data_IF_174458933170
#
_entry.id   IF_174458933170
#
_cell.length_a   1.000
_cell.length_b   1.000
_cell.length_c   1.000
_cell.angle_alpha   90.00
_cell.angle_beta   90.00
_cell.angle_gamma   90.00
#
_symmetry.space_group_name_H-M   'P 1'
#
loop_
_entity.id
_entity.type
_entity.pdbx_description
1 polymer ?
#
# COMPACT_ATOMS: atom_id res chain seq x y z
N UNK A 1 6.13 25.54 62.97
CA UNK A 1 6.87 25.62 61.68
C UNK A 1 6.39 23.43 61.31
N UNK A 2 5.20 23.64 60.57
CA UNK A 2 5.22 22.35 59.74
C UNK A 2 5.37 22.19 58.20
N UNK A 3 6.10 21.50 57.78
CA UNK A 3 5.98 21.09 56.41
C UNK A 3 5.51 19.90 55.90
N UNK A 4 3.93 20.64 55.12
CA UNK A 4 3.62 19.59 54.17
C UNK A 4 3.97 19.07 53.57
N UNK A 5 4.12 17.79 53.18
CA UNK A 5 4.93 17.49 52.01
C UNK A 5 3.11 17.13 51.14
N UNK A 6 2.96 17.45 50.48
CA UNK A 6 2.49 17.14 49.24
C UNK A 6 3.16 15.83 48.46
N UNK A 7 2.67 14.65 48.67
CA UNK A 7 2.42 13.63 47.64
C UNK A 7 1.67 13.49 46.94
N UNK A 8 2.54 14.01 45.26
CA UNK A 8 1.82 14.22 44.10
C UNK A 8 1.70 11.94 43.80
N UNK A 9 1.00 11.24 43.93
CA UNK A 9 0.62 10.24 43.88
C UNK A 9 0.21 10.71 41.90
N UNK A 10 1.71 10.58 41.05
CA UNK A 10 1.58 10.05 39.37
C UNK A 10 0.12 8.81 39.02
N UNK A 11 -0.82 8.71 38.75
CA UNK A 11 -1.34 8.23 38.34
C UNK A 11 -1.02 7.92 36.91
N UNK A 12 -0.26 6.58 36.90
CA UNK A 12 -0.30 6.30 35.84
C UNK A 12 -1.33 5.64 34.82
N UNK A 13 -1.74 6.56 34.17
CA UNK A 13 -2.69 6.34 33.23
C UNK A 13 -1.98 5.79 31.81
N UNK A 14 -2.09 3.86 32.33
CA UNK A 14 -1.77 3.09 30.93
C UNK A 14 -3.14 3.05 29.86
N UNK A 15 -3.52 3.82 29.43
CA UNK A 15 -3.96 3.63 28.32
C UNK A 15 -4.00 2.30 27.29
N UNK A 16 -4.55 0.96 28.17
CA UNK A 16 -5.30 -0.07 27.11
C UNK A 16 -5.89 0.51 25.86
N UNK A 17 -4.61 0.30 24.99
CA UNK A 17 -5.34 0.63 23.43
C UNK A 17 -6.47 -0.18 23.69
N UNK A 18 -7.44 0.57 22.92
CA UNK A 18 -8.71 0.09 22.26
C UNK A 18 -8.13 -1.19 21.37
N UNK A 19 -8.14 -2.27 21.63
CA UNK A 19 -8.25 -2.68 20.73
C UNK A 19 -9.09 -3.11 19.32
N UNK A 20 -8.83 -1.97 18.35
CA UNK A 20 -9.65 -1.93 17.11
C UNK A 20 -9.36 -3.18 16.50
N UNK A 21 -10.83 -3.72 16.48
CA UNK A 21 -10.97 -4.89 15.87
C UNK A 21 -10.82 -4.92 14.58
N UNK A 22 -10.01 -6.09 13.94
CA UNK A 22 -9.28 -5.58 12.70
C UNK A 22 -10.56 -5.60 11.64
N UNK A 23 -10.48 -4.21 11.06
CA UNK A 23 -11.37 -4.08 9.70
C UNK A 23 -11.08 -4.55 8.75
N UNK A 24 -12.44 -5.84 8.18
CA UNK A 24 -12.45 -6.44 6.95
C UNK A 24 -11.89 -5.68 5.71
N UNK A 25 -11.33 -5.81 4.96
CA UNK A 25 -11.06 -5.25 3.39
C UNK A 25 -12.64 -4.97 2.73
N UNK A 26 -12.89 -4.09 2.93
CA UNK A 26 -14.29 -3.71 1.97
C UNK A 26 -13.96 -3.60 0.46
N UNK A 27 -14.38 -4.66 -0.17
CA UNK A 27 -14.47 -4.81 -1.66
C UNK A 27 -15.44 -3.73 -2.55
N UNK A 28 -15.46 -3.12 -2.99
CA UNK A 28 -16.77 -2.34 -3.93
C UNK A 28 -17.38 -3.43 -4.83
N UNK A 29 -18.63 -2.75 -4.38
CA UNK A 29 -19.76 -3.50 -5.24
C UNK A 29 -19.62 -3.32 -6.67
N UNK A 30 -19.12 -2.12 -7.62
CA UNK A 30 -18.58 -2.27 -8.61
C UNK A 30 -17.60 -2.64 -9.39
N UNK A 31 -16.96 -3.39 -8.43
CA UNK A 31 -15.97 -4.37 -8.64
C UNK A 31 -16.79 -5.72 -9.67
N UNK A 32 -16.43 -5.61 -10.58
CA UNK A 32 -16.65 -7.25 -11.67
C UNK A 32 -16.97 -8.56 -10.61
N UNK A 33 -17.86 -9.15 -11.11
CA UNK A 33 -17.93 -10.19 -9.70
C UNK A 33 -16.71 -11.19 -10.25
N UNK A 34 -16.50 -11.24 -11.41
CA UNK A 34 -14.78 -12.64 -11.23
C UNK A 34 -13.53 -12.12 -10.55
N UNK A 35 -13.20 -10.51 -11.05
CA UNK A 35 -12.05 -10.04 -10.29
C UNK A 35 -12.42 -9.75 -8.76
N UNK A 36 -13.78 -9.29 -8.33
CA UNK A 36 -13.45 -10.02 -6.68
C UNK A 36 -13.66 -10.84 -6.39
N UNK A 37 -13.95 -11.83 -7.04
CA UNK A 37 -13.98 -13.30 -6.77
C UNK A 37 -12.18 -14.00 -6.55
N UNK A 38 -11.72 -13.27 -7.23
CA UNK A 38 -10.02 -13.42 -7.27
C UNK A 38 -9.70 -12.78 -6.31
N UNK A 39 -10.17 -11.50 -6.23
CA UNK A 39 -9.37 -10.78 -4.62
C UNK A 39 -9.70 -11.69 -3.64
N UNK A 40 -11.16 -11.90 -3.17
CA UNK A 40 -11.43 -12.20 -2.06
C UNK A 40 -10.62 -14.28 -2.36
N UNK A 41 -10.05 -14.59 -3.30
CA UNK A 41 -9.32 -16.22 -2.91
C UNK A 41 -8.42 -15.68 -2.45
N UNK A 42 -7.30 -14.33 -3.04
CA UNK A 42 -6.20 -14.14 -2.58
C UNK A 42 -6.20 -14.36 -1.24
N UNK A 43 -7.09 -12.69 -0.22
CA UNK A 43 -7.03 -12.71 0.73
C UNK A 43 -7.46 -14.33 1.64
N UNK A 44 -8.43 -15.16 0.80
CA UNK A 44 -8.52 -16.33 2.04
C UNK A 44 -7.01 -17.22 1.57
N UNK A 45 -6.08 -17.16 0.87
CA UNK A 45 -4.62 -17.84 0.27
C UNK A 45 -4.11 -16.76 1.53
N UNK A 46 -4.14 -16.00 1.83
CA UNK A 46 -3.19 -14.98 3.23
C UNK A 46 -3.30 -15.48 4.40
N UNK A 47 -4.60 -15.60 4.30
CA UNK A 47 -5.35 -16.13 5.92
C UNK A 47 -5.40 -17.47 5.96
N UNK A 48 -5.03 -18.59 5.22
CA UNK A 48 -4.79 -19.82 4.89
C UNK A 48 -2.85 -20.58 4.99
N UNK A 49 -2.29 -19.25 4.64
CA UNK A 49 -0.97 -19.53 4.22
C UNK A 49 0.08 -20.02 5.54
N UNK A 50 0.70 -21.31 5.66
CA UNK A 50 1.51 -21.40 6.35
C UNK A 50 3.07 -20.90 6.33
N UNK A 51 3.63 -20.21 7.29
CA UNK A 51 4.51 -19.66 7.14
C UNK A 51 5.54 -20.57 8.30
N UNK A 52 6.06 -21.41 6.94
CA UNK A 52 7.02 -23.16 7.62
C UNK A 52 8.31 -22.44 8.31
N UNK A 53 9.32 -21.29 7.67
CA UNK A 53 10.38 -21.38 8.22
C UNK A 53 10.84 -20.21 9.21
N UNK A 54 11.65 -20.06 9.83
CA UNK A 54 11.65 -18.78 10.39
C UNK A 54 12.03 -17.23 9.43
N UNK A 55 11.18 -16.52 9.83
CA UNK A 55 11.71 -15.33 8.89
C UNK A 55 12.86 -14.53 9.55
N UNK A 56 13.58 -14.20 8.72
CA UNK A 56 14.83 -13.54 8.80
C UNK A 56 14.42 -11.97 9.78
N UNK A 57 15.15 -11.69 10.49
CA UNK A 57 15.23 -10.66 11.31
C UNK A 57 14.82 -9.19 10.21
N UNK A 58 15.43 -8.55 9.52
CA UNK A 58 15.54 -8.28 8.56
C UNK A 58 14.55 -7.81 7.77
N UNK A 59 13.59 -8.91 7.01
CA UNK A 59 12.01 -9.13 6.71
C UNK A 59 11.21 -8.64 8.25
N UNK A 60 11.32 -8.89 9.40
CA UNK A 60 10.47 -8.72 10.43
C UNK A 60 10.93 -7.26 10.50
N UNK A 61 12.00 -6.39 10.41
CA UNK A 61 12.02 -5.03 10.68
C UNK A 61 11.63 -4.52 9.00
N UNK A 62 11.36 -4.64 8.42
CA UNK A 62 10.71 -3.79 7.34
C UNK A 62 9.47 -4.17 7.38
N UNK A 63 8.65 -5.08 7.50
CA UNK A 63 7.46 -5.13 7.92
C UNK A 63 7.05 -4.65 9.36
N UNK A 64 7.98 -3.98 10.30
CA UNK A 64 7.44 -3.91 11.29
C UNK A 64 6.62 -4.57 12.24
N UNK A 65 7.20 -5.75 12.73
CA UNK A 65 7.04 -6.99 12.55
C UNK A 65 8.07 -7.84 13.83
N UNK A 66 7.07 -8.05 15.27
CA UNK A 66 7.89 -9.32 15.86
C UNK A 66 7.77 -10.60 15.18
N UNK A 67 7.03 -11.42 14.46
CA UNK A 67 6.87 -12.66 14.11
C UNK A 67 5.79 -12.39 12.54
N UNK A 68 6.03 -13.16 11.50
CA UNK A 68 5.58 -13.52 10.41
C UNK A 68 4.26 -15.18 10.55
N UNK A 69 3.41 -14.97 10.54
CA UNK A 69 2.28 -16.02 10.23
C UNK A 69 1.50 -14.96 9.66
N UNK A 70 0.07 -16.32 9.31
CA UNK A 70 -1.25 -15.55 8.51
C UNK A 70 -1.94 -14.11 8.96
N UNK A 71 -1.77 -14.75 10.66
CA UNK A 71 -2.67 -13.50 11.12
C UNK A 71 -2.01 -12.39 11.18
N UNK A 72 -0.74 -12.77 11.47
CA UNK A 72 0.26 -11.58 11.75
C UNK A 72 -0.17 -10.63 10.08
N UNK A 73 0.52 -11.40 9.22
CA UNK A 73 0.42 -10.47 7.66
C UNK A 73 -1.11 -10.56 7.67
N UNK A 74 -1.95 -10.74 7.60
CA UNK A 74 -3.16 -10.27 7.90
C UNK A 74 -3.27 -8.86 8.82
N UNK A 75 -3.21 -8.89 9.72
CA UNK A 75 -3.36 -7.77 10.14
C UNK A 75 -2.92 -6.37 9.78
N UNK A 76 -1.51 -6.78 9.30
CA UNK A 76 -0.67 -5.99 8.49
C UNK A 76 -1.00 -5.11 7.10
N UNK A 77 -1.87 -6.08 6.70
CA UNK A 77 -2.59 -5.62 5.24
C UNK A 77 -3.87 -4.78 5.74
N UNK A 78 -4.71 -5.53 6.46
CA UNK A 78 -5.68 -4.49 7.24
C UNK A 78 -5.74 -3.58 7.63
N UNK A 79 -4.80 -3.53 8.31
CA UNK A 79 -4.37 -2.01 9.13
C UNK A 79 -4.09 -1.00 8.40
N UNK A 80 -3.94 -1.19 6.77
CA UNK A 80 -3.30 -0.56 5.52
C UNK A 80 -4.25 -0.01 4.73
N UNK A 81 -4.63 -1.15 4.11
CA UNK A 81 -5.82 -1.02 3.21
C UNK A 81 -7.47 -1.48 3.68
N UNK A 82 -8.04 -0.78 3.69
CA UNK A 82 -9.45 -0.50 4.19
C UNK A 82 -10.58 -1.08 2.76
N UNK A 83 -9.89 -0.44 1.99
CA UNK A 83 -11.03 -0.43 0.84
C UNK A 83 -10.55 -0.74 -0.33
N UNK A 84 -10.89 -1.62 -1.57
CA UNK A 84 -10.42 -2.15 -2.76
C UNK A 84 -11.65 -1.52 -3.59
N UNK A 85 -11.31 -0.91 -4.74
CA UNK A 85 -12.63 -0.24 -5.91
C UNK A 85 -11.27 -0.77 -7.13
N UNK A 86 -12.79 -0.47 -7.93
CA UNK A 86 -12.57 -0.87 -9.70
C UNK A 86 -11.82 0.32 -10.45
N UNK A 87 -10.76 -0.19 -11.81
CA UNK A 87 -10.49 -0.15 -12.56
C UNK A 87 -10.85 1.55 -12.54
N UNK A 88 -11.56 1.66 -13.39
CA UNK A 88 -12.67 3.06 -14.10
C UNK A 88 -12.83 3.93 -13.00
N UNK A 89 -12.45 3.92 -11.73
CA UNK A 89 -13.11 4.92 -10.34
C UNK A 89 -12.23 6.58 -10.92
N UNK A 90 -11.62 6.61 -11.65
CA UNK A 90 -10.34 7.60 -11.89
C UNK A 90 -10.06 7.71 -13.19
N UNK A 91 -9.90 6.83 -13.99
CA UNK A 91 -9.21 6.79 -15.49
C UNK A 91 -10.22 7.15 -16.65
N UNK A 92 -11.65 7.24 -16.29
CA UNK A 92 -12.79 7.43 -17.51
C UNK A 92 -13.34 8.68 -17.16
N UNK A 93 -12.29 10.01 -17.89
CA UNK A 93 -13.02 11.47 -17.76
C UNK A 93 -12.89 12.18 -16.62
N UNK A 94 -12.52 13.21 -16.80
CA UNK A 94 -12.51 14.27 -15.47
C UNK A 94 -13.89 14.87 -14.97
N UNK A 95 -15.10 14.25 -15.92
CA UNK A 95 -16.42 14.26 -15.37
C UNK A 95 -16.73 13.46 -14.33
N UNK A 96 -15.78 12.18 -14.47
CA UNK A 96 -16.62 11.06 -13.74
C UNK A 96 -15.66 11.22 -12.53
N UNK A 97 -14.53 11.51 -12.35
CA UNK A 97 -13.71 11.68 -11.54
C UNK A 97 -14.39 13.16 -10.08
N UNK A 98 -14.68 13.75 -11.01
CA UNK A 98 -15.32 14.89 -9.82
C UNK A 98 -17.01 14.36 -9.57
N UNK A 99 -17.54 13.54 -9.77
CA UNK A 99 -18.30 12.50 -9.29
C UNK A 99 -18.48 11.83 -7.91
N UNK A 100 -17.01 10.61 -8.29
CA UNK A 100 -16.02 10.15 -7.23
C UNK A 100 -16.09 10.74 -6.20
N UNK A 101 -14.65 11.35 -6.39
CA UNK A 101 -14.04 12.47 -5.57
C UNK A 101 -14.79 13.80 -5.01
N UNK A 102 -15.22 14.06 -4.23
CA UNK A 102 -15.70 15.02 -3.36
C UNK A 102 -14.50 15.95 -2.58
N UNK A 103 -15.18 17.11 -2.31
CA UNK A 103 -13.89 17.50 -1.32
C UNK A 103 -15.08 17.96 -0.02
N UNK A 104 -14.55 17.09 0.88
CA UNK A 104 -15.48 17.16 2.69
C UNK A 104 -15.03 18.43 3.30
N UNK A 105 -13.69 18.95 3.47
CA UNK A 105 -13.48 20.02 4.38
C UNK A 105 -12.70 21.01 3.69
N UNK A 106 -12.46 22.24 3.60
CA UNK A 106 -11.65 23.18 3.44
C UNK A 106 -10.67 23.95 4.40
N UNK A 107 -9.51 24.62 3.81
CA UNK A 107 -8.71 25.26 5.01
C UNK A 107 -8.53 24.33 6.29
N UNK A 108 -8.10 23.01 6.19
CA UNK A 108 -7.83 22.18 7.40
C UNK A 108 -6.10 22.10 7.36
N UNK A 109 -5.83 22.48 8.66
CA UNK A 109 -4.27 22.55 8.85
C UNK A 109 -3.76 20.90 8.87
N UNK A 110 -2.77 20.41 8.19
CA UNK A 110 -2.71 19.50 8.15
C UNK A 110 -1.64 19.17 9.24
N UNK A 111 -1.42 17.64 9.76
CA UNK A 111 0.29 17.66 10.57
C UNK A 111 1.25 17.65 9.62
N UNK A 112 2.51 18.50 10.00
CA UNK A 112 4.06 18.49 9.06
C UNK A 112 3.15 19.72 7.80
N UNK A 113 2.47 20.99 7.65
CA UNK A 113 2.28 21.49 6.67
C UNK A 113 2.97 21.88 5.75
N UNK A 114 4.13 22.11 5.93
CA UNK A 114 5.27 22.75 5.74
C UNK A 114 5.81 21.45 4.66
N UNK A 115 5.59 19.96 4.82
CA UNK A 115 6.10 19.10 4.41
C UNK A 115 5.39 18.59 3.24
N UNK A 116 6.09 18.68 1.85
CA UNK A 116 4.93 17.86 1.04
C UNK A 116 5.93 16.98 -0.21
N UNK A 117 5.51 15.92 -0.03
CA UNK A 117 6.12 15.01 -0.77
C UNK A 117 6.84 15.47 -2.14
N UNK A 118 7.69 14.96 -2.91
CA UNK A 118 8.67 15.57 -3.96
C UNK A 118 7.76 14.67 -5.14
N UNK A 119 7.19 13.52 -4.98
CA UNK A 119 6.34 12.57 -5.84
C UNK A 119 5.35 13.94 -6.64
N UNK A 120 4.40 14.91 -5.26
CA UNK A 120 3.42 15.66 -6.43
C UNK A 120 3.93 16.92 -7.39
N UNK A 121 5.16 16.93 -7.67
CA UNK A 121 5.78 17.50 -8.86
C UNK A 121 5.44 17.35 -9.64
N UNK A 122 4.79 15.89 -10.09
CA UNK A 122 4.39 15.92 -11.25
C UNK A 122 3.50 17.05 -11.86
N UNK A 123 4.53 17.43 -13.04
CA UNK A 123 4.26 18.15 -13.93
C UNK A 123 3.16 17.67 -15.29
N UNK A 124 2.31 16.96 -15.04
CA UNK A 124 1.09 16.66 -16.10
C UNK A 124 1.33 16.73 -17.59
N UNK A 125 2.13 17.64 -17.79
CA UNK A 125 2.14 18.47 -19.44
C UNK A 125 3.39 17.66 -20.03
N UNK A 126 4.43 17.08 -19.30
CA UNK A 126 5.31 16.30 -20.05
C UNK A 126 5.39 14.99 -19.89
N UNK A 127 4.26 14.69 -19.91
CA UNK A 127 4.33 12.72 -19.89
C UNK A 127 4.07 12.49 -21.40
N UNK A 128 5.01 12.32 -22.12
CA UNK A 128 4.58 10.89 -23.05
C UNK A 128 4.24 10.08 -22.42
N UNK A 129 2.92 9.55 -23.13
CA UNK A 129 2.32 8.06 -22.59
C UNK A 129 3.03 7.44 -22.40
N UNK A 130 3.23 6.95 -21.23
CA UNK A 130 3.92 5.61 -20.40
C UNK A 130 3.58 4.47 -20.65
N UNK A 131 3.76 3.67 -22.17
CA UNK A 131 2.84 2.22 -22.13
C UNK A 131 2.90 1.46 -21.17
N UNK A 132 3.57 1.91 -19.38
CA UNK A 132 3.23 1.23 -18.85
C UNK A 132 1.61 0.55 -18.65
N UNK A 133 1.36 -0.75 -17.82
CA UNK A 133 0.04 -1.11 -17.93
C UNK A 133 -0.19 -1.34 -16.49
N UNK A 134 -0.81 -0.53 -15.37
CA UNK A 134 -1.13 -0.37 -14.25
C UNK A 134 -1.94 -1.33 -13.59
N UNK A 135 -1.19 -2.66 -12.96
CA UNK A 135 -1.58 -3.59 -12.08
C UNK A 135 -2.54 -3.12 -10.99
N UNK A 136 -1.72 -2.39 -9.72
CA UNK A 136 -3.28 -1.63 -8.91
C UNK A 136 -2.36 -0.20 -8.44
N UNK A 137 -3.07 0.67 -7.82
CA UNK A 137 -2.38 1.81 -7.48
C UNK A 137 -3.17 2.23 -5.76
N UNK A 138 -2.36 3.13 -5.11
CA UNK A 138 -3.36 3.36 -4.01
C UNK A 138 -3.37 4.51 -3.48
N UNK A 139 -4.53 4.90 -4.19
CA UNK A 139 -5.25 6.14 -4.37
C UNK A 139 -5.16 7.01 -3.54
N UNK A 140 -5.64 5.90 -2.16
CA UNK A 140 -5.48 6.76 -1.24
C UNK A 140 -4.75 7.77 -0.47
N UNK A 141 -3.55 7.40 -0.72
CA UNK A 141 -2.49 7.75 -0.41
C UNK A 141 -2.05 9.17 -1.29
N UNK A 142 -2.70 8.91 -2.67
CA UNK A 142 -2.84 10.10 -3.66
C UNK A 142 -3.74 11.22 -2.77
N UNK A 143 -4.24 10.89 -2.51
CA UNK A 143 -5.91 12.14 -1.96
C UNK A 143 -5.72 12.56 -1.16
N UNK A 144 -4.92 11.97 -0.22
CA UNK A 144 -4.31 12.56 1.19
C UNK A 144 -3.27 13.58 0.97
N UNK A 145 -2.40 13.16 -0.13
CA UNK A 145 -1.23 13.87 -0.38
C UNK A 145 -1.63 15.39 -1.19
N UNK A 146 -2.70 14.96 -2.06
CA UNK A 146 -3.35 16.14 -2.81
C UNK A 146 -3.98 17.34 -1.75
N UNK A 147 -4.62 16.39 -0.67
CA UNK A 147 -5.31 17.08 0.29
C UNK A 147 -4.52 18.39 0.94
N UNK A 148 -3.51 17.68 1.91
CA UNK A 148 -2.62 18.51 2.08
C UNK A 148 -1.93 19.49 1.31
N UNK A 149 -1.66 19.78 0.18
CA UNK A 149 -1.32 20.71 -0.82
C UNK A 149 -2.11 21.38 -1.16
N UNK A 150 -3.31 21.35 -0.89
CA UNK A 150 -4.78 22.49 -1.59
C UNK A 150 -5.49 22.39 -0.33
N UNK A 151 -4.97 22.31 1.06
CA UNK A 151 -5.37 22.27 2.67
C UNK A 151 -6.84 22.08 2.91
N UNK A 152 -7.26 20.82 1.81
CA UNK A 152 -8.33 20.33 1.63
C UNK A 152 -8.62 18.72 2.17
N UNK A 153 -10.00 18.07 2.71
CA UNK A 153 -9.92 16.95 2.69
C UNK A 153 -10.41 15.96 1.60
N UNK A 154 -10.15 15.32 0.61
CA UNK A 154 -10.97 14.41 0.10
C UNK A 154 -11.37 13.38 0.43
N UNK A 155 -12.96 12.85 0.02
CA UNK A 155 -13.53 11.99 -0.12
C UNK A 155 -13.49 11.13 -0.88
N UNK A 156 -14.03 10.13 -0.83
CA UNK A 156 -14.04 8.77 -2.01
C UNK A 156 -15.74 8.28 -1.91
N UNK A 157 -16.35 8.31 -2.73
CA UNK A 157 -17.73 7.58 -2.46
C UNK A 157 -17.54 5.90 -2.97
N UNK A 158 -17.80 5.24 -2.31
CA UNK A 158 -17.30 3.77 -2.90
C UNK A 158 -18.64 3.22 -2.61
N UNK A 159 -19.07 2.28 -3.94
CA UNK A 159 -20.36 1.54 -4.33
C UNK A 159 -20.83 0.76 -3.38
N UNK A 160 -21.81 0.57 -2.60
CA UNK A 160 -22.10 -0.81 -1.87
C UNK A 160 -23.05 -1.30 -2.83
N UNK A 161 -23.54 -0.74 -3.75
CA UNK A 161 -24.28 -1.34 -5.15
C UNK A 161 -25.86 -0.54 -5.51
N UNK A 162 -26.47 -0.80 -5.85
CA UNK A 162 -27.66 -0.02 -6.68
C UNK A 162 -28.50 0.48 -5.80
N UNK A 163 -29.29 -0.21 -4.93
CA UNK A 163 -29.75 0.36 -3.36
C UNK A 163 -29.41 1.18 -2.80
N UNK A 164 -28.19 0.94 -2.53
CA UNK A 164 -27.15 1.15 -0.74
C UNK A 164 -26.91 2.70 -0.89
N UNK A 165 -26.75 3.32 0.23
CA UNK A 165 -25.74 4.26 0.29
C UNK A 165 -24.69 4.22 0.25
N UNK A 166 -23.79 4.77 -0.85
CA UNK A 166 -22.77 5.03 -1.16
C UNK A 166 -21.62 4.67 0.56
N UNK A 167 -20.33 4.21 0.67
CA UNK A 167 -19.64 4.45 1.68
C UNK A 167 -18.83 5.90 1.27
N UNK A 168 -19.14 6.83 2.36
CA UNK A 168 -17.92 8.23 1.92
C UNK A 168 -16.53 7.41 2.64
N UNK A 169 -15.60 7.03 2.11
CA UNK A 169 -14.05 7.07 2.35
C UNK A 169 -13.44 8.52 2.54
N UNK A 170 -12.86 9.02 4.02
CA UNK A 170 -12.25 9.99 3.95
C UNK A 170 -10.66 10.06 4.17
N UNK A 171 -9.88 10.56 3.16
CA UNK A 171 -8.52 10.50 3.06
C UNK A 171 -8.04 11.71 4.11
N UNK A 172 -8.34 11.60 5.71
CA UNK A 172 -7.58 11.93 6.57
C UNK A 172 -6.33 11.90 6.93
N UNK A 173 -5.79 10.46 6.59
CA UNK A 173 -4.77 10.10 6.64
C UNK A 173 -4.30 9.16 5.22
N UNK A 174 -2.92 8.60 5.10
CA UNK A 174 -2.62 7.77 3.92
C UNK A 174 -3.57 6.27 3.80
N UNK A 175 -3.29 5.92 5.77
CA UNK A 175 -3.90 4.85 6.21
C UNK A 175 -5.55 4.60 5.75
N UNK A 176 -6.13 5.56 5.12
CA UNK A 176 -7.42 5.70 4.29
C UNK A 176 -7.02 4.05 3.78
N UNK A 177 -6.30 3.67 2.65
CA UNK A 177 -6.03 2.21 2.45
C UNK A 177 -7.10 2.24 1.21
N UNK A 178 -6.60 3.42 0.07
CA UNK A 178 -7.89 2.86 -1.25
C UNK A 178 -6.94 2.35 -2.12
N UNK A 179 -6.98 1.15 -2.76
CA UNK A 179 -6.70 0.60 -3.69
C UNK A 179 -7.34 0.53 -4.74
N UNK A 180 -6.92 1.14 -6.00
CA UNK A 180 -7.34 0.54 -7.14
C UNK A 180 -7.16 -0.50 -7.75
N UNK A 181 -7.63 -1.37 -8.50
CA UNK A 181 -7.26 -1.97 -9.52
C UNK A 181 -6.88 -2.00 -10.25
N UNK A 182 -5.88 -2.35 -11.54
CA UNK A 182 -5.60 -1.74 -12.75
C UNK A 182 -5.75 -3.12 -13.70
N UNK A 183 -5.71 -2.52 -15.06
CA UNK A 183 -6.13 -3.99 -15.59
C UNK A 183 -4.87 -4.66 -15.79
N UNK A 184 -3.99 -4.36 -15.05
CA UNK A 184 -2.96 -5.75 -15.45
C UNK A 184 -3.46 -6.99 -14.40
N UNK A 185 -3.95 -6.22 -13.25
CA UNK A 185 -4.02 -7.26 -12.08
C UNK A 185 -4.16 -8.83 -12.42
N UNK A 186 -5.22 -8.77 -13.51
CA UNK A 186 -5.76 -10.34 -13.70
C UNK A 186 -5.79 -10.36 -15.04
N UNK A 187 -4.47 -9.67 -15.94
CA UNK A 187 -4.12 -9.64 -17.02
C UNK A 187 -3.28 -11.25 -17.59
N UNK A 188 -4.13 -12.09 -18.32
CA UNK A 188 -3.42 -13.56 -18.79
C UNK A 188 -1.78 -13.41 -18.86
N UNK A 189 -0.81 -12.14 -19.54
CA UNK A 189 0.36 -11.81 -19.76
C UNK A 189 1.08 -11.80 -19.05
N UNK A 190 0.37 -11.22 -17.55
CA UNK A 190 1.13 -10.48 -16.42
C UNK A 190 1.02 -11.75 -15.32
N UNK A 191 0.37 -12.48 -15.13
CA UNK A 191 -0.05 -14.43 -14.96
C UNK A 191 1.23 -14.97 -14.55
N UNK A 192 1.81 -15.44 -13.24
CA UNK A 192 2.48 -16.93 -13.40
C UNK A 192 2.31 -17.91 -14.43
N UNK A 193 1.36 -18.25 -13.61
CA UNK A 193 0.44 -19.40 -14.31
C UNK A 193 -0.61 -19.02 -15.47
N UNK A 194 -0.17 -18.74 -17.08
CA UNK A 194 -1.70 -18.56 -17.61
C UNK A 194 -2.50 -19.44 -17.82
N UNK A 195 -1.95 -20.93 -17.99
CA UNK A 195 -3.02 -21.91 -17.90
C UNK A 195 -3.60 -22.19 -16.88
N UNK A 196 -3.85 -22.05 -15.74
CA UNK A 196 -4.34 -22.30 -14.39
C UNK A 196 -4.54 -20.45 -13.63
N UNK A 197 -5.88 -19.96 -14.24
CA UNK A 197 -5.94 -18.29 -13.43
C UNK A 197 -6.16 -18.70 -11.85
N UNK A 198 -6.51 -19.73 -11.09
CA UNK A 198 -6.30 -20.05 -9.89
C UNK A 198 -4.95 -20.58 -9.30
N UNK A 199 -3.89 -20.86 -9.96
CA UNK A 199 -3.15 -21.74 -9.02
C UNK A 199 -2.92 -20.23 -8.35
N UNK A 200 -1.90 -20.73 -7.00
CA UNK A 200 -1.86 -20.27 -5.59
C UNK A 200 -0.69 -19.17 -6.21
N UNK A 201 0.08 -19.66 -7.29
CA UNK A 201 1.57 -18.73 -7.72
C UNK A 201 0.80 -17.28 -8.05
N UNK A 202 -0.73 -17.71 -8.82
CA UNK A 202 -1.06 -15.99 -9.27
C UNK A 202 -1.42 -15.56 -7.94
N UNK A 203 -2.08 -16.07 -7.00
CA UNK A 203 -2.31 -15.35 -5.69
C UNK A 203 -1.41 -15.06 -5.13
N UNK A 204 0.10 -15.40 -4.89
CA UNK A 204 0.93 -15.11 -4.17
C UNK A 204 1.43 -13.67 -5.23
N UNK A 205 1.43 -14.24 -5.92
CA UNK A 205 2.13 -12.64 -7.49
C UNK A 205 1.14 -10.89 -6.90
N UNK A 206 -0.11 -11.33 -6.78
CA UNK A 206 -1.26 -10.77 -5.93
C UNK A 206 -0.78 -9.72 -5.09
N UNK A 207 -1.23 -11.13 -4.33
CA UNK A 207 -0.72 -10.32 -2.59
C UNK A 207 0.72 -9.70 -2.31
N UNK A 208 1.67 -10.36 -3.05
CA UNK A 208 2.81 -9.11 -2.99
C UNK A 208 2.51 -7.68 -3.52
N UNK A 209 1.99 -7.66 -4.60
CA UNK A 209 1.50 -6.59 -4.73
C UNK A 209 0.50 -5.49 -3.78
N UNK A 210 -0.69 -6.60 -3.51
CA UNK A 210 -0.90 -5.78 -2.54
C UNK A 210 -0.44 -5.11 -1.20
N UNK A 211 0.53 -6.12 -0.35
CA UNK A 211 1.75 -5.61 0.60
C UNK A 211 2.48 -4.26 0.05
N UNK A 212 3.14 -4.34 -1.77
CA UNK A 212 3.33 -3.30 -1.96
C UNK A 212 2.67 -2.27 -1.89
N UNK A 213 1.57 -2.14 -2.50
CA UNK A 213 0.33 -1.28 -2.39
C UNK A 213 0.08 -0.55 -1.11
N UNK A 214 -0.18 -1.56 -0.35
CA UNK A 214 -0.17 -1.37 0.89
C UNK A 214 0.58 -0.30 1.73
N UNK A 215 1.79 -0.54 1.78
CA UNK A 215 3.10 0.51 1.80
C UNK A 215 3.11 1.62 1.56
N UNK A 216 2.68 2.53 0.75
CA UNK A 216 2.04 3.70 0.40
C UNK A 216 1.29 4.24 1.38
N UNK A 217 0.34 3.43 2.24
CA UNK A 217 -0.80 3.57 2.99
C UNK A 217 0.29 4.12 4.05
N UNK A 218 1.64 3.88 4.86
CA UNK A 218 2.93 3.99 5.39
C UNK A 218 3.68 5.56 5.09
N UNK A 219 3.90 6.39 6.71
CA UNK A 219 4.57 6.90 6.01
C UNK A 219 6.07 7.19 6.45
N UNK A 220 7.33 8.06 6.06
CA UNK A 220 8.46 8.11 6.80
C UNK A 220 8.70 9.19 7.46
N UNK A 221 9.07 9.43 8.61
CA UNK A 221 9.61 10.97 9.69
C UNK A 221 8.55 11.88 9.25
N UNK A 222 9.04 12.24 7.84
CA UNK A 222 8.56 13.77 7.37
C UNK A 222 7.34 13.54 6.33
N UNK A 223 7.55 12.56 5.56
CA UNK A 223 6.79 12.12 4.28
C UNK A 223 5.54 11.33 4.32
N UNK A 224 4.41 11.89 3.35
CA UNK A 224 3.08 11.47 3.77
C UNK A 224 2.09 10.55 2.99
N UNK A 225 3.38 9.88 2.52
CA UNK A 225 3.06 8.34 2.07
C UNK A 225 4.57 8.00 1.35
N UNK A 226 4.67 6.70 1.25
CA UNK A 226 5.58 5.79 0.03
C UNK A 226 5.73 6.23 -1.08
N UNK A 227 5.88 7.34 -2.24
CA UNK A 227 5.78 7.76 -3.36
C UNK A 227 6.80 7.22 -3.63
N UNK A 228 6.43 6.72 -4.91
CA UNK A 228 7.94 6.15 -5.65
C UNK A 228 8.28 7.38 -6.62
N UNK A 229 10.12 7.59 -6.45
CA UNK A 229 10.94 8.36 -6.81
C UNK A 229 11.05 8.15 -8.40
N UNK A 230 11.46 9.14 -8.97
CA UNK A 230 12.12 8.85 -10.57
C UNK A 230 13.70 8.24 -10.49
N UNK A 231 13.19 7.34 -11.21
CA UNK A 231 14.88 6.33 -11.63
C UNK A 231 15.58 7.37 -11.86
N UNK A 232 16.73 6.95 -11.59
CA UNK A 232 18.13 7.89 -12.35
C UNK A 232 18.55 7.12 -13.54
N UNK A 233 19.22 8.01 -14.24
CA UNK A 233 19.42 7.43 -15.55
C UNK A 233 20.83 6.40 -16.02
N UNK A 234 20.90 5.92 -15.07
CA UNK A 234 21.69 4.56 -14.92
C UNK A 234 20.88 3.74 -14.76
N UNK A 235 19.37 3.63 -14.58
CA UNK A 235 18.51 2.48 -14.29
C UNK A 235 17.78 1.79 -15.73
N UNK A 236 17.15 0.98 -15.69
CA UNK A 236 16.82 0.26 -16.67
C UNK A 236 15.25 1.04 -16.57
N UNK A 237 15.00 1.89 -16.10
CA UNK A 237 13.30 2.69 -15.79
C UNK A 237 13.69 4.18 -15.69
N UNK A 238 14.67 4.83 -16.12
CA UNK A 238 15.55 5.63 -16.15
C UNK A 238 14.58 6.56 -16.35
N UNK A 239 14.31 7.73 -15.72
CA UNK A 239 13.25 9.18 -16.01
C UNK A 239 12.08 8.72 -15.58
N UNK A 240 11.27 7.38 -15.34
CA UNK A 240 10.13 6.82 -14.58
C UNK A 240 10.00 7.29 -13.12
N UNK A 241 8.76 7.02 -12.76
CA UNK A 241 8.59 7.43 -11.51
C UNK A 241 7.78 5.82 -11.18
N UNK A 242 9.45 5.63 -10.62
CA UNK A 242 9.49 3.52 -10.60
C UNK A 242 10.54 2.56 -10.07
N UNK A 243 11.10 4.18 -9.07
CA UNK A 243 12.46 3.50 -8.06
C UNK A 243 11.71 4.21 -6.70
N UNK A 244 12.34 3.55 -5.37
CA UNK A 244 12.09 4.19 -3.80
C UNK A 244 13.21 4.54 -3.74
N UNK A 245 13.27 5.40 -3.00
CA UNK A 245 14.88 6.45 -1.96
C UNK A 245 14.45 5.95 -0.58
N UNK A 246 14.05 4.45 -0.66
CA UNK A 246 13.63 4.08 1.20
C UNK A 246 13.96 2.78 1.10
N UNK A 247 14.81 2.19 2.04
CA UNK A 247 15.03 0.70 1.94
C UNK A 247 13.93 0.00 2.49
N UNK A 248 12.86 0.93 2.96
CA UNK A 248 11.62 -0.27 3.30
C UNK A 248 10.36 0.65 2.80
N UNK A 249 10.94 0.86 1.79
CA UNK A 249 9.84 1.04 0.71
C UNK A 249 9.03 0.22 0.45
N UNK A 250 7.02 0.50 -0.69
CA UNK A 250 6.56 -0.03 -1.24
C UNK A 250 7.68 -1.36 -2.10
N UNK A 251 8.59 -0.98 -2.94
CA UNK A 251 8.85 -1.96 -3.69
C UNK A 251 9.43 -3.47 -2.71
N UNK A 252 10.50 -2.63 -1.75
CA UNK A 252 10.98 -3.25 -0.51
C UNK A 252 10.66 -4.08 0.14
N UNK A 253 9.10 -3.93 0.40
CA UNK A 253 7.63 -4.67 1.31
C UNK A 253 7.12 -5.57 0.39
N UNK A 254 7.27 -5.12 -0.90
CA UNK A 254 6.58 -6.68 -1.75
C UNK A 254 7.68 -7.41 -2.14
N UNK A 255 8.86 -6.93 -2.44
CA UNK A 255 10.13 -7.91 -2.38
C UNK A 255 10.54 -8.80 -1.34
N UNK A 256 10.38 -8.74 -0.42
CA UNK A 256 10.69 -9.58 1.10
C UNK A 256 8.94 -10.58 1.40
N UNK A 257 7.82 -9.76 1.19
CA UNK A 257 6.28 -10.44 1.31
C UNK A 257 6.71 -11.65 0.27
N UNK A 258 6.75 -11.17 -1.00
CA UNK A 258 7.46 -12.11 -1.75
C UNK A 258 8.02 -13.27 -1.79
N UNK A 259 9.32 -13.46 -1.14
CA UNK A 259 10.45 -14.00 -0.65
C UNK A 259 9.81 -14.72 0.45
N UNK A 260 8.78 -14.87 1.31
CA UNK A 260 8.28 -15.38 2.06
C UNK A 260 7.05 -16.24 2.07
N UNK A 261 6.38 -15.46 1.11
CA UNK A 261 4.93 -16.31 -0.05
C UNK A 261 5.95 -17.92 -0.64
N UNK A 262 6.74 -17.48 -0.98
CA UNK A 262 7.49 -18.35 -2.10
C UNK A 262 7.59 -19.47 -0.89
N UNK A 263 8.25 -19.43 0.01
CA UNK A 263 8.57 -20.30 0.89
C UNK A 263 7.20 -21.03 1.43
N UNK A 264 5.96 -20.66 1.57
CA UNK A 264 4.86 -21.04 1.95
C UNK A 264 4.40 -21.77 0.64
N UNK A 265 4.47 -21.54 -0.58
CA UNK A 265 4.07 -22.61 -1.13
C UNK A 265 4.04 -23.75 -1.33
N UNK A 266 4.88 -24.56 -1.23
CA UNK A 266 5.62 -25.42 -0.59
C UNK A 266 5.02 -26.46 -2.25
N UNK A 267 4.82 -27.17 -1.92
CA UNK A 267 4.27 -28.66 -3.24
C UNK A 267 3.12 -27.75 -4.40
N UNK A 268 2.66 -26.83 -3.76
CA UNK A 268 1.55 -26.08 -4.78
C UNK A 268 1.77 -25.43 -5.92
N UNK A 269 3.07 -24.63 -5.57
CA UNK A 269 3.65 -24.53 -6.85
C UNK A 269 4.76 -25.19 -7.85
N UNK A 270 5.08 -24.79 -8.82
CA UNK A 270 5.96 -25.54 -9.50
C UNK A 270 7.48 -25.06 -9.45
N UNK A 271 8.44 -25.67 -9.55
CA UNK A 271 9.96 -25.22 -9.45
C UNK A 271 9.87 -23.93 -10.67
N UNK A 272 9.15 -23.87 -11.77
CA UNK A 272 9.30 -22.79 -12.75
C UNK A 272 8.73 -21.26 -12.62
N UNK A 273 7.30 -21.89 -11.40
CA UNK A 273 6.47 -20.60 -11.00
C UNK A 273 7.16 -20.11 -9.78
N UNK A 274 7.87 -20.89 -8.78
CA UNK A 274 8.44 -20.20 -7.71
C UNK A 274 9.77 -19.68 -8.44
N UNK A 275 10.71 -19.75 -9.40
CA UNK A 275 11.24 -18.92 -10.53
C UNK A 275 11.21 -17.49 -10.70
N UNK A 276 9.86 -17.45 -11.21
CA UNK A 276 9.09 -16.40 -11.68
C UNK A 276 8.86 -15.47 -11.01
N UNK A 277 8.24 -16.39 -9.47
CA UNK A 277 8.07 -15.17 -8.47
C UNK A 277 9.33 -14.70 -7.80
N UNK A 278 10.73 -15.46 -7.75
CA UNK A 278 11.86 -14.63 -7.38
C UNK A 278 12.33 -13.55 -8.40
N UNK A 279 12.00 -13.98 -9.77
CA UNK A 279 12.58 -12.96 -10.74
C UNK A 279 11.96 -11.74 -10.65
N UNK A 280 10.59 -11.65 -10.27
CA UNK A 280 9.57 -10.23 -9.79
C UNK A 280 10.30 -9.72 -8.45
N UNK A 281 10.50 -10.52 -7.20
CA UNK A 281 11.05 -10.24 -6.35
C UNK A 281 12.07 -9.43 -6.43
N UNK A 282 13.40 -9.78 -7.38
CA UNK A 282 14.76 -9.23 -7.42
C UNK A 282 14.23 -8.43 -8.52
N UNK A 283 13.29 -8.14 -9.61
CA UNK A 283 12.87 -6.63 -10.45
C UNK A 283 12.58 -5.82 -9.39
N UNK A 284 11.46 -6.11 -8.68
CA UNK A 284 11.31 -4.69 -7.21
C UNK A 284 12.29 -4.67 -6.69
N UNK A 285 13.56 -5.54 -6.32
CA UNK A 285 14.43 -4.85 -5.44
C UNK A 285 15.78 -4.06 -6.37
N UNK A 286 15.68 -4.52 -7.41
CA UNK A 286 16.18 -3.40 -8.45
C UNK A 286 16.51 -2.14 -7.95
N UNK A 287 14.70 -1.75 -8.05
CA UNK A 287 14.04 -0.14 -8.30
C UNK A 287 14.42 0.11 -6.71
N UNK A 288 14.99 -0.11 -5.61
CA UNK A 288 15.95 0.34 -4.62
C UNK A 288 16.74 1.11 -4.72
N UNK A 289 16.68 2.20 -4.75
CA UNK A 289 17.87 3.00 -5.58
C UNK A 289 19.02 3.45 -3.88
N UNK A 290 20.13 2.82 -4.06
CA UNK A 290 21.17 3.40 -2.86
C UNK A 290 21.30 4.51 -2.18
N UNK A 291 21.63 5.17 -2.93
CA UNK A 291 21.54 7.36 -3.02
C UNK A 291 20.09 7.50 -3.88
N UNK A 292 19.66 8.52 -2.80
CA UNK A 292 18.13 9.68 -3.40
C UNK A 292 19.09 10.59 -4.23
N UNK A 293 17.78 11.18 -4.57
CA UNK A 293 18.15 12.38 -5.82
C UNK A 293 18.92 13.62 -5.23
N UNK A 294 18.69 13.52 -3.93
CA UNK A 294 20.23 14.84 -3.52
C UNK A 294 21.47 14.21 -3.05
N UNK A 295 21.51 12.89 -3.48
CA UNK A 295 23.10 12.51 -3.34
C UNK A 295 23.51 11.98 -2.07
N UNK A 296 22.05 11.56 -1.12
CA UNK A 296 22.16 11.12 0.15
C UNK A 296 22.65 9.70 0.17
N UNK A 297 22.93 8.47 0.81
CA UNK A 297 22.61 7.29 1.23
C UNK A 297 20.77 6.85 1.45
N UNK A 298 20.53 6.43 1.05
CA UNK A 298 19.11 5.83 1.78
C UNK A 298 19.09 5.00 3.00
N UNK A 299 19.19 5.76 3.82
CA UNK A 299 19.42 5.19 5.33
C UNK A 299 17.75 4.95 6.39
N UNK A 300 16.64 5.86 5.32
CA UNK A 300 15.61 5.98 6.05
C UNK A 300 15.00 4.80 6.59
N UNK A 301 14.69 4.56 7.80
CA UNK A 301 13.79 3.73 8.38
C UNK A 301 12.50 4.34 8.95
N UNK A 302 11.36 4.51 8.47
CA UNK A 302 10.61 5.01 9.25
C UNK A 302 9.07 4.62 8.30
N UNK A 303 8.27 4.00 9.08
CA UNK A 303 6.96 3.53 8.65
C UNK A 303 5.97 3.91 9.13
N UNK A 304 5.81 4.80 10.31
CA UNK A 304 4.57 5.73 10.87
C UNK A 304 3.75 7.09 10.10
N UNK A 305 2.68 6.76 10.28
CA UNK A 305 1.70 7.54 9.11
C UNK A 305 1.19 8.77 9.52
N UNK A 306 1.36 9.65 8.99
CA UNK A 306 0.86 11.03 9.55
C UNK A 306 -0.72 10.70 9.60
N UNK A 307 -1.20 11.24 10.33
CA UNK A 307 -2.84 11.54 10.40
C UNK A 307 -3.66 12.74 11.17
N UNK A 308 -4.22 13.40 10.73
CA UNK A 308 -5.15 14.79 10.83
C UNK A 308 -5.64 14.36 12.81
#
# INVERSE_FOLDING_TARGET
>A
MKMNISVIALSSLVFMGQVSMASEIILSKAIKPKLRDGINRDLEVLSNLKFTEETSEETLKVLGLEKLNSVTAKNWLETRVNYVIEENALSVYKLLVKKTVFVERKGVTFPNADIVPHALEFNAETEAEDEGVTVMSNIGAGLYMAGKKESQVYGLKISKGFLKKPIKALAESPRVGIIQIGEGLFHKELTINNENPNAISNSLNRLSTFFHEARHSDGNAKSLAFAHSRCPESHDYAGVHACDENRNGPYTVGAVMMKELIKSCGDDCSEREKEMLKIIAIDSLTRVIETNRQGNPTTDWDAQPESL
#
